data_IF_168774105287
#
_entry.id   IF_168774105287
#
_cell.length_a   1.000
_cell.length_b   1.000
_cell.length_c   1.000
_cell.angle_alpha   90.00
_cell.angle_beta   90.00
_cell.angle_gamma   90.00
#
_symmetry.space_group_name_H-M   'P 1'
#
loop_
_entity.id
_entity.type
_entity.pdbx_description
1 polymer ?
#
# COMPACT_ATOMS: atom_id res chain seq x y z
N UNK A 1 21.44 19.30 1.23
CA UNK A 1 20.52 18.79 2.81
C UNK A 1 20.98 19.44 3.82
N UNK A 2 21.10 20.74 4.65
CA UNK A 2 21.71 21.19 5.76
C UNK A 2 21.61 20.72 7.21
N UNK A 3 23.17 20.38 7.85
CA UNK A 3 23.28 19.46 8.50
C UNK A 3 22.36 20.11 9.82
N UNK A 4 22.02 20.86 10.10
CA UNK A 4 21.00 21.61 11.34
C UNK A 4 19.26 21.32 10.51
N UNK A 5 19.08 20.71 9.47
CA UNK A 5 17.60 20.21 9.37
C UNK A 5 17.39 18.59 9.30
N UNK A 6 18.82 18.01 9.26
CA UNK A 6 18.72 16.21 9.69
C UNK A 6 18.31 16.28 11.01
N UNK A 7 19.25 17.09 12.01
CA UNK A 7 19.01 17.09 13.09
C UNK A 7 18.05 16.90 13.56
N UNK A 8 17.08 17.92 13.22
CA UNK A 8 15.68 18.35 14.01
C UNK A 8 14.94 17.03 13.15
N UNK A 9 14.99 16.85 12.26
CA UNK A 9 14.20 15.49 11.96
C UNK A 9 14.45 13.87 12.84
N UNK A 10 15.73 13.89 13.33
CA UNK A 10 16.13 12.92 14.33
C UNK A 10 15.71 12.89 15.64
N UNK A 11 15.75 13.99 16.09
CA UNK A 11 14.85 14.40 17.53
C UNK A 11 13.00 14.48 17.24
N UNK A 12 12.74 14.59 16.43
CA UNK A 12 11.25 14.56 15.93
C UNK A 12 10.90 12.98 16.04
N UNK A 13 11.71 12.04 15.02
CA UNK A 13 11.77 10.74 15.10
C UNK A 13 11.64 10.11 16.07
N UNK A 14 12.98 10.67 16.54
CA UNK A 14 12.62 9.35 18.41
C UNK A 14 12.13 10.23 18.72
N UNK A 15 11.47 11.46 19.30
CA UNK A 15 10.33 11.10 20.15
C UNK A 15 9.10 10.58 19.49
N UNK A 16 8.37 10.48 18.32
CA UNK A 16 7.27 9.94 17.86
C UNK A 16 7.32 8.56 18.39
N UNK A 17 8.66 8.16 17.83
CA UNK A 17 9.18 6.50 17.91
C UNK A 17 8.39 6.23 19.36
N UNK A 18 9.26 7.01 20.49
CA UNK A 18 8.99 7.16 21.87
C UNK A 18 7.41 7.11 22.47
N UNK A 19 6.63 7.67 22.05
CA UNK A 19 5.34 8.37 22.53
C UNK A 19 4.65 7.37 21.74
N UNK A 20 4.90 6.47 20.61
CA UNK A 20 3.85 5.56 19.75
C UNK A 20 4.29 3.92 20.64
N UNK A 21 5.57 4.18 20.70
CA UNK A 21 5.90 2.40 21.74
C UNK A 21 5.12 2.93 23.16
N UNK A 22 5.30 4.20 24.05
CA UNK A 22 4.21 3.98 25.19
C UNK A 22 2.88 4.27 25.25
N UNK A 23 2.35 4.15 23.93
CA UNK A 23 0.68 4.15 24.09
C UNK A 23 0.49 2.50 23.67
N UNK A 24 1.04 2.02 23.04
CA UNK A 24 1.10 0.77 22.33
C UNK A 24 1.57 -0.45 23.80
N UNK A 25 2.30 -0.16 24.53
CA UNK A 25 2.75 -0.85 25.99
C UNK A 25 1.61 -0.54 26.53
N UNK A 26 0.91 0.66 26.82
CA UNK A 26 -0.37 0.59 27.80
C UNK A 26 -1.17 -0.37 27.28
N UNK A 27 -1.38 -0.34 26.21
CA UNK A 27 -2.77 -1.13 25.80
C UNK A 27 -2.24 -2.93 25.63
N UNK A 28 -1.26 -2.78 25.22
CA UNK A 28 -0.85 -4.38 24.68
C UNK A 28 0.50 -5.17 25.98
N UNK A 29 0.80 -3.93 26.80
CA UNK A 29 2.10 -4.57 27.51
C UNK A 29 3.76 -4.07 26.99
N UNK A 30 4.37 -4.65 27.87
CA UNK A 30 6.17 -4.70 27.20
C UNK A 30 6.36 -5.34 26.20
N UNK A 31 5.64 -6.35 26.12
CA UNK A 31 6.10 -7.54 25.12
C UNK A 31 5.32 -7.47 23.92
N UNK A 32 5.16 -6.23 23.42
CA UNK A 32 3.86 -5.96 22.31
C UNK A 32 4.93 -6.44 21.04
N UNK A 33 3.87 -6.81 20.11
CA UNK A 33 4.39 -7.22 18.42
C UNK A 33 4.45 -6.26 17.75
N UNK A 34 3.47 -4.79 18.54
CA UNK A 34 3.64 -3.85 17.19
C UNK A 34 4.44 -3.11 17.41
N UNK A 35 5.10 -2.81 16.07
CA UNK A 35 6.36 -2.07 16.24
C UNK A 35 5.90 -0.61 15.04
N UNK A 36 6.96 0.38 15.00
CA UNK A 36 6.63 1.54 14.15
C UNK A 36 5.88 1.22 12.50
N UNK A 37 6.79 0.01 12.44
CA UNK A 37 6.73 -0.47 10.70
C UNK A 37 5.68 -1.15 10.28
N UNK A 38 4.80 -1.54 11.29
CA UNK A 38 3.55 -2.21 11.33
C UNK A 38 2.34 -1.25 10.46
N UNK A 39 2.53 0.11 11.11
CA UNK A 39 1.82 1.47 10.39
C UNK A 39 2.21 1.36 9.05
N UNK A 40 3.43 0.98 8.14
CA UNK A 40 3.75 1.09 6.63
C UNK A 40 2.86 -0.31 6.24
N UNK A 41 2.56 -1.71 7.04
CA UNK A 41 2.00 -2.70 6.50
C UNK A 41 0.51 -2.39 6.25
N UNK A 42 0.17 -1.79 8.10
CA UNK A 42 -1.24 -1.25 7.48
C UNK A 42 -1.43 -0.37 6.38
N UNK A 43 -1.18 0.48 6.29
CA UNK A 43 -0.71 1.21 4.83
C UNK A 43 -0.95 0.62 3.68
N UNK A 44 0.02 -0.10 2.89
CA UNK A 44 0.11 -1.01 2.33
C UNK A 44 -1.13 -1.98 2.06
N UNK A 45 -1.27 -2.88 2.95
CA UNK A 45 -2.50 -3.63 2.34
C UNK A 45 -3.96 -2.91 2.42
N UNK A 46 -4.22 -1.82 2.98
CA UNK A 46 -5.45 -1.31 2.68
C UNK A 46 -5.58 -0.12 1.91
N UNK A 47 -4.30 0.41 0.90
CA UNK A 47 -4.12 0.99 -0.08
C UNK A 47 -4.29 0.00 -1.17
N UNK A 48 -3.90 -1.40 -1.22
CA UNK A 48 -4.05 -2.46 -2.13
C UNK A 48 -5.50 -3.02 -2.51
N UNK A 49 -5.91 -2.99 -1.23
CA UNK A 49 -7.27 -3.12 -1.10
C UNK A 49 -8.41 -2.15 -1.41
N UNK A 50 -8.24 -1.07 -1.73
CA UNK A 50 -8.67 -0.01 -2.49
C UNK A 50 -8.47 0.15 -4.01
N UNK A 51 -7.07 0.03 -4.66
CA UNK A 51 -6.89 -0.05 -6.03
C UNK A 51 -6.32 -1.22 -6.76
N UNK A 52 -6.22 -2.41 -5.79
CA UNK A 52 -5.72 -3.67 -6.58
C UNK A 52 -4.87 -3.43 -7.23
N UNK A 53 -3.89 -2.47 -7.36
CA UNK A 53 -2.92 -2.37 -8.44
C UNK A 53 -1.54 -2.24 -7.54
N UNK A 54 -1.07 -3.25 -7.20
CA UNK A 54 0.54 -3.24 -6.39
C UNK A 54 1.27 -2.64 -7.04
N UNK A 55 1.82 -2.04 -7.95
CA UNK A 55 2.73 -1.17 -9.04
C UNK A 55 2.67 0.15 -8.00
N UNK A 56 1.24 0.60 -8.03
CA UNK A 56 0.96 1.66 -7.44
C UNK A 56 1.10 1.82 -6.20
N UNK A 57 1.02 0.87 -5.68
CA UNK A 57 1.15 0.61 -3.78
C UNK A 57 2.24 0.60 -3.51
N UNK A 58 3.44 -0.14 -5.01
CA UNK A 58 5.11 -0.04 -4.44
C UNK A 58 5.62 1.59 -4.82
N UNK A 59 4.71 2.19 -5.77
CA UNK A 59 4.98 3.12 -6.03
C UNK A 59 5.53 4.68 -4.73
N UNK A 60 4.07 4.97 -3.90
CA UNK A 60 3.45 5.16 -3.02
C UNK A 60 4.36 4.86 -1.85
N UNK A 61 4.76 3.60 -1.64
CA UNK A 61 5.83 3.44 -0.85
C UNK A 61 7.33 3.66 -0.93
N UNK A 62 7.61 3.74 -1.75
CA UNK A 62 8.57 4.47 -2.49
C UNK A 62 9.69 2.95 -2.79
N UNK A 63 8.91 2.05 -2.65
CA UNK A 63 10.27 0.55 -2.93
C UNK A 63 10.60 0.57 -4.16
N UNK A 64 12.14 0.48 -4.11
CA UNK A 64 12.83 0.01 -5.52
C UNK A 64 12.70 -1.29 -6.19
N UNK A 65 12.23 -2.35 -5.25
CA UNK A 65 11.39 -3.82 -6.42
C UNK A 65 9.74 -3.98 -5.92
N UNK A 66 9.02 -4.54 -6.86
CA UNK A 66 7.71 -4.80 -6.40
C UNK A 66 7.76 -6.39 -5.29
N UNK A 67 8.96 -6.71 -5.75
CA UNK A 67 9.11 -8.21 -5.06
C UNK A 67 9.03 -7.64 -3.45
N UNK A 68 9.40 -6.82 -2.97
CA UNK A 68 9.05 -6.36 -1.47
C UNK A 68 7.93 -6.00 -1.07
N UNK A 69 7.07 -5.39 -2.28
CA UNK A 69 5.32 -4.75 -1.68
C UNK A 69 4.51 -6.26 -2.38
N UNK A 70 4.89 -7.37 -3.21
CA UNK A 70 4.34 -8.54 -3.69
C UNK A 70 3.86 -8.96 -1.82
N UNK A 71 4.24 -9.41 -0.69
CA UNK A 71 3.57 -9.68 0.34
C UNK A 71 2.55 -9.20 0.89
N UNK A 72 1.94 -8.01 0.27
CA UNK A 72 0.78 -7.48 0.20
C UNK A 72 -0.42 -7.86 -0.64
N UNK A 73 -0.10 -8.04 -1.45
CA UNK A 73 -0.91 -9.18 -2.31
C UNK A 73 -1.61 -10.35 -2.26
N UNK A 74 -0.42 -10.93 -1.23
CA UNK A 74 -0.65 -12.53 -0.56
C UNK A 74 -2.12 -12.54 0.53
N UNK A 75 -2.58 -11.26 0.82
CA UNK A 75 -3.59 -11.31 1.86
C UNK A 75 -5.09 -11.71 1.28
N UNK A 76 -5.91 -12.57 2.24
CA UNK A 76 -6.85 -12.61 1.42
C UNK A 76 -7.71 -11.43 1.70
N UNK A 77 -8.69 -10.96 0.42
CA UNK A 77 -9.05 -9.50 -0.05
C UNK A 77 -9.98 -9.59 0.89
N UNK A 78 -11.25 -11.12 1.41
CA UNK A 78 -12.48 -11.33 2.05
C UNK A 78 -11.79 -10.80 3.44
N UNK A 79 -11.12 -11.19 4.20
CA UNK A 79 -10.83 -11.07 5.26
C UNK A 79 -10.47 -9.37 5.61
N UNK A 80 -9.88 -9.38 4.91
CA UNK A 80 -9.10 -7.61 4.37
C UNK A 80 -10.91 -6.58 4.71
N UNK A 81 -11.46 -6.75 3.83
CA UNK A 81 -12.99 -6.44 3.67
C UNK A 81 -13.90 -6.31 4.54
N UNK A 82 -13.26 -7.61 5.45
CA UNK A 82 -14.40 -7.49 6.99
C UNK A 82 -13.96 -6.62 7.92
N UNK A 83 -12.53 -6.74 7.89
CA UNK A 83 -11.36 -5.70 8.80
C UNK A 83 -11.52 -3.89 8.47
N UNK A 84 -11.42 -3.69 7.45
CA UNK A 84 -11.99 -2.55 6.73
C UNK A 84 -12.97 -2.24 6.14
N UNK A 85 -14.61 -2.27 6.63
CA UNK A 85 -15.53 -2.59 6.18
C UNK A 85 -16.16 -1.17 4.64
N UNK A 86 -15.28 0.39 5.94
CA UNK A 86 -15.57 1.58 5.62
C UNK A 86 -14.92 1.40 3.65
N UNK A 87 -13.48 0.67 3.74
CA UNK A 87 -13.07 1.15 2.53
C UNK A 87 -13.71 -0.09 1.25
N UNK A 88 -14.76 -0.36 1.51
CA UNK A 88 -15.44 -1.41 0.37
C UNK A 88 -16.84 -0.50 -0.18
N UNK A 89 -17.42 0.00 1.00
CA UNK A 89 -18.38 0.77 0.27
C UNK A 89 -17.70 2.31 -0.47
N UNK A 90 -17.27 2.35 -0.63
CA UNK A 90 -16.17 3.47 -1.47
C UNK A 90 -16.06 3.84 -2.61
N UNK A 91 -15.94 1.84 -2.97
CA UNK A 91 -15.70 1.67 -4.04
C UNK A 91 -17.10 1.49 -5.29
N UNK A 92 -18.28 1.66 -4.73
CA UNK A 92 -20.02 1.80 -5.05
C UNK A 92 -20.22 3.31 -5.58
N UNK A 93 -19.14 4.40 -4.79
CA UNK A 93 -19.27 5.64 -5.22
C UNK A 93 -18.32 6.28 -6.31
N UNK A 94 -16.96 5.02 -6.81
CA UNK A 94 -16.15 5.36 -7.80
C UNK A 94 -16.66 4.93 -9.04
N UNK A 95 -17.83 4.04 -9.63
CA UNK A 95 -18.20 3.76 -10.88
C UNK A 95 -18.24 5.04 -11.40
N UNK A 96 -18.55 5.93 -10.83
CA UNK A 96 -18.82 7.59 -11.77
C UNK A 96 -17.83 8.24 -12.24
N UNK A 97 -16.43 7.80 -11.87
CA UNK A 97 -14.97 8.52 -11.98
C UNK A 97 -14.76 8.50 -13.32
N UNK A 98 -14.55 7.82 -14.16
CA UNK A 98 -14.24 7.51 -15.24
C UNK A 98 -14.11 8.77 -16.21
N UNK A 99 -14.78 9.99 -15.81
CA UNK A 99 -15.36 11.23 -17.08
C UNK A 99 -14.17 11.76 -16.56
N UNK A 100 -13.16 12.52 -15.94
CA UNK A 100 -13.06 13.84 -15.21
C UNK A 100 -11.08 13.61 -15.07
N UNK A 101 -10.19 13.72 -16.46
CA UNK A 101 -9.04 14.61 -16.15
C UNK A 101 -8.14 13.03 -16.70
N UNK A 102 -7.63 13.45 -17.98
CA UNK A 102 -6.86 12.40 -18.61
C UNK A 102 -5.12 12.67 -18.08
N UNK A 103 -5.06 11.75 -17.43
CA UNK A 103 -3.18 11.05 -17.40
C UNK A 103 -3.48 9.35 -18.64
N UNK A 104 -2.49 9.94 -19.96
CA UNK A 104 -2.16 8.88 -20.94
C UNK A 104 -1.75 7.63 -20.16
N UNK A 105 -1.89 7.01 -19.49
CA UNK A 105 -1.51 5.54 -18.95
C UNK A 105 -1.38 4.90 -20.09
N UNK A 106 -0.13 4.53 -20.76
CA UNK A 106 1.25 3.67 -21.38
C UNK A 106 0.23 2.47 -21.29
N UNK A 107 -0.96 2.08 -22.13
CA UNK A 107 -0.80 0.65 -21.95
C UNK A 107 -0.18 -0.39 -23.13
N UNK A 108 0.65 -1.33 -21.78
CA UNK A 108 1.57 -2.22 -22.66
C UNK A 108 0.96 -2.87 -23.52
N UNK A 109 1.31 -2.52 -24.73
CA UNK A 109 1.08 -3.55 -25.78
C UNK A 109 1.31 -4.74 -26.27
N UNK A 110 -0.44 -5.80 -25.64
CA UNK A 110 0.09 -7.30 -25.81
C UNK A 110 -0.89 -8.07 -26.87
N UNK A 111 0.11 -7.75 -28.25
CA UNK A 111 -0.15 -7.99 -29.29
C UNK A 111 -1.22 -9.73 -29.16
N UNK A 112 -2.32 -10.12 -29.80
CA UNK A 112 -2.99 -11.21 -29.36
C UNK A 112 -1.88 -12.24 -30.05
N UNK A 113 -1.63 -13.25 -29.51
CA UNK A 113 -1.11 -14.44 -30.95
C UNK A 113 -2.38 -15.02 -31.07
N UNK A 114 -2.20 -15.49 -32.47
CA UNK A 114 -3.82 -15.77 -33.20
C UNK A 114 -2.73 -17.10 -33.18
N UNK A 115 -3.08 -18.71 -32.57
CA UNK A 115 -2.73 -19.63 -33.08
C UNK A 115 -3.65 -20.10 -34.13
N UNK A 116 -3.17 -20.26 -35.30
CA UNK A 116 -3.69 -21.04 -36.05
C UNK A 116 -2.84 -21.48 -37.27
N UNK A 117 -1.89 -22.48 -37.09
CA UNK A 117 -1.95 -23.34 -38.21
C UNK A 117 -2.48 -24.82 -37.98
N UNK A 118 -2.70 -24.94 -38.50
CA UNK A 118 -3.57 -26.42 -39.49
C UNK A 118 -2.46 -27.18 -39.70
N UNK A 119 -2.01 -28.31 -39.62
CA UNK A 119 -0.65 -29.34 -39.87
C UNK A 119 -1.50 -30.21 -41.02
N UNK A 120 -1.07 -30.13 -42.41
CA UNK A 120 -1.25 -31.09 -43.16
C UNK A 120 -0.73 -32.63 -43.12
#
# INVERSE_FOLDING_TARGET
MNKKTSEKAKVIFENLLEVFLRAVREIDGDKTKFHFHCLRHTFAVRRYLQTRDIYLVKQEMGHSSVTTTEIYAKFSLRRLEMDFPSLTESNKIGENREKVHGFKVHKPSVKPLSASIVGT
#
